data_IF_909496849856
#
_entry.id   IF_909496849856
#
_cell.length_a   1.000
_cell.length_b   1.000
_cell.length_c   1.000
_cell.angle_alpha   90.00
_cell.angle_beta   90.00
_cell.angle_gamma   90.00
#
_symmetry.space_group_name_H-M   'P 1'
#
loop_
_entity.id
_entity.type
_entity.pdbx_description
1 polymer ?
#
# COMPACT_ATOMS: atom_id res chain seq x y z
N UNK A 1 -9.94 52.55 -80.15
CA UNK A 1 -9.78 51.32 -79.48
C UNK A 1 -8.26 51.48 -78.39
N UNK A 2 -8.49 52.29 -76.94
CA UNK A 2 -7.18 52.21 -76.66
C UNK A 2 -7.44 51.07 -75.50
N UNK A 3 -6.82 49.79 -75.74
CA UNK A 3 -6.18 48.85 -74.42
C UNK A 3 -5.54 49.63 -73.41
N UNK A 4 -6.32 49.26 -72.36
CA UNK A 4 -5.95 50.00 -70.88
C UNK A 4 -4.55 48.97 -70.72
N UNK A 5 -3.24 49.40 -70.27
CA UNK A 5 -2.43 49.03 -70.22
C UNK A 5 -1.55 48.24 -68.64
N UNK A 6 -2.90 48.60 -67.67
CA UNK A 6 -2.70 48.02 -66.41
C UNK A 6 -3.86 47.48 -65.54
N UNK A 7 -4.56 46.42 -66.78
CA UNK A 7 -4.78 45.13 -66.03
C UNK A 7 -3.58 44.21 -65.62
N UNK A 8 -2.84 44.33 -64.85
CA UNK A 8 -2.44 43.40 -63.55
C UNK A 8 -3.46 41.98 -63.13
N UNK A 9 -3.44 40.91 -63.13
CA UNK A 9 -3.92 40.58 -61.48
C UNK A 9 -3.87 40.56 -60.74
N UNK A 10 -4.27 40.87 -59.68
CA UNK A 10 -4.18 41.29 -58.30
C UNK A 10 -4.46 39.71 -58.07
N UNK A 11 -3.33 39.03 -58.07
CA UNK A 11 -2.87 37.84 -57.17
C UNK A 11 -3.16 38.09 -55.47
N UNK A 12 -4.44 37.83 -55.14
CA UNK A 12 -4.51 37.66 -53.56
C UNK A 12 -3.63 36.70 -53.11
N UNK A 13 -2.61 37.10 -52.62
CA UNK A 13 -1.85 36.17 -51.38
C UNK A 13 -3.04 35.27 -50.51
N UNK A 14 -3.63 34.29 -51.52
CA UNK A 14 -3.54 32.73 -50.62
C UNK A 14 -2.58 33.01 -49.17
N UNK A 15 -3.69 33.36 -48.30
CA UNK A 15 -3.30 32.94 -46.92
C UNK A 15 -2.92 31.33 -46.62
N UNK A 16 -1.62 31.59 -46.29
CA UNK A 16 -0.84 30.36 -46.02
C UNK A 16 -2.02 29.66 -44.58
N UNK A 17 -3.01 28.53 -44.79
CA UNK A 17 -3.57 27.76 -43.70
C UNK A 17 -2.61 27.88 -42.47
N UNK A 18 -3.08 28.83 -41.52
CA UNK A 18 -2.85 28.80 -39.96
C UNK A 18 -2.28 27.63 -39.27
N UNK A 19 -1.54 27.65 -38.93
CA UNK A 19 -0.73 25.78 -38.14
C UNK A 19 -1.54 25.78 -37.57
N UNK A 20 -2.00 23.98 -37.19
CA UNK A 20 -3.75 23.32 -36.32
C UNK A 20 -2.51 23.01 -35.37
N UNK A 21 -2.60 23.37 -34.20
CA UNK A 21 -2.37 22.98 -33.14
C UNK A 21 -2.82 21.11 -33.15
N UNK A 22 -1.81 20.12 -33.00
CA UNK A 22 -2.59 18.44 -32.52
C UNK A 22 -3.21 18.04 -31.36
N UNK A 23 -4.09 18.12 -31.76
CA UNK A 23 -5.36 17.18 -31.29
C UNK A 23 -4.70 16.39 -29.94
N UNK A 24 -3.33 15.90 -30.40
CA UNK A 24 -2.80 14.60 -29.87
C UNK A 24 -2.11 15.24 -28.76
N UNK A 25 -1.45 16.17 -28.79
CA UNK A 25 -0.12 17.40 -27.83
C UNK A 25 -0.86 17.66 -26.45
N UNK A 26 -2.50 17.74 -27.07
CA UNK A 26 -3.56 18.33 -26.32
C UNK A 26 -3.87 17.21 -25.73
N UNK A 27 -4.32 16.04 -26.03
CA UNK A 27 -4.34 14.55 -25.04
C UNK A 27 -3.27 14.13 -24.62
N UNK A 28 -1.98 14.56 -24.77
CA UNK A 28 -1.23 13.90 -24.10
C UNK A 28 -0.67 14.77 -22.74
N UNK A 29 -0.56 16.31 -22.98
CA UNK A 29 -0.67 16.94 -21.95
C UNK A 29 -2.00 16.68 -20.45
N UNK A 30 -3.20 16.64 -21.35
CA UNK A 30 -4.56 16.23 -20.43
C UNK A 30 -4.30 14.67 -19.52
N UNK A 31 -3.80 13.88 -20.56
CA UNK A 31 -3.45 12.58 -19.79
C UNK A 31 -2.04 12.61 -18.91
N UNK A 32 -1.67 13.30 -19.37
CA UNK A 32 -0.22 13.54 -18.44
C UNK A 32 -0.73 14.06 -16.76
N UNK A 33 -1.80 15.06 -16.84
CA UNK A 33 -2.34 15.48 -15.80
C UNK A 33 -3.06 14.79 -15.15
N UNK A 34 -3.71 14.15 -15.84
CA UNK A 34 -4.13 12.90 -14.94
C UNK A 34 -3.96 12.14 -14.75
N UNK A 35 -2.15 11.97 -13.86
CA UNK A 35 -1.21 11.22 -13.11
C UNK A 35 -1.82 10.75 -12.15
N UNK A 36 -2.81 10.99 -11.35
CA UNK A 36 -3.98 10.75 -10.18
C UNK A 36 -4.38 9.51 -10.46
N UNK A 37 -4.52 9.21 -11.90
CA UNK A 37 -5.47 7.84 -11.69
C UNK A 37 -4.84 6.79 -12.36
N UNK A 38 -4.57 5.62 -11.25
CA UNK A 38 -3.85 4.35 -11.97
C UNK A 38 -3.65 3.90 -13.21
N UNK A 39 -2.93 3.72 -13.68
CA UNK A 39 -2.95 3.67 -15.75
C UNK A 39 -2.85 4.88 -16.54
N UNK A 40 -3.48 6.02 -15.99
CA UNK A 40 -3.23 6.85 -16.70
C UNK A 40 -2.21 7.17 -17.77
N UNK A 41 -0.90 6.93 -16.82
CA UNK A 41 0.54 7.67 -17.52
C UNK A 41 1.05 6.92 -18.36
N UNK A 42 0.87 5.40 -18.20
CA UNK A 42 1.32 4.63 -19.60
C UNK A 42 0.07 5.07 -20.67
N UNK A 43 -0.90 5.61 -20.88
CA UNK A 43 -1.61 5.97 -22.38
C UNK A 43 -1.01 7.41 -22.56
N UNK A 44 -0.94 8.19 -21.48
CA UNK A 44 -0.47 9.90 -21.37
C UNK A 44 1.47 9.49 -22.06
N UNK A 45 1.66 8.60 -22.29
CA UNK A 45 3.71 8.34 -22.45
C UNK A 45 3.36 7.65 -23.84
N UNK A 46 2.09 6.79 -24.58
CA UNK A 46 1.70 6.25 -25.88
C UNK A 46 1.74 7.45 -26.86
N UNK A 47 0.40 8.13 -26.36
CA UNK A 47 -0.21 9.13 -26.88
C UNK A 47 0.64 10.33 -27.26
N UNK A 48 1.79 10.65 -26.32
CA UNK A 48 2.81 11.60 -26.34
C UNK A 48 3.57 11.44 -27.31
N UNK A 49 4.13 10.01 -27.33
CA UNK A 49 5.05 9.64 -28.24
C UNK A 49 4.84 9.64 -29.83
N UNK A 50 3.27 9.50 -29.69
CA UNK A 50 2.66 9.37 -31.47
C UNK A 50 2.46 10.44 -31.64
N UNK A 51 1.97 11.51 -30.63
CA UNK A 51 1.46 12.80 -31.11
C UNK A 51 2.94 13.60 -31.63
N UNK A 52 4.54 13.17 -30.79
CA UNK A 52 5.85 13.81 -31.45
C UNK A 52 5.65 13.46 -32.47
N UNK A 53 6.05 12.11 -32.68
CA UNK A 53 6.26 11.63 -34.54
C UNK A 53 5.09 12.12 -35.14
N UNK A 54 4.10 12.36 -35.18
CA UNK A 54 2.94 13.26 -36.06
C UNK A 54 3.65 14.77 -36.44
N UNK A 55 4.05 15.17 -35.43
CA UNK A 55 4.25 16.80 -34.98
C UNK A 55 5.24 16.74 -36.24
N UNK A 56 6.54 15.94 -36.17
CA UNK A 56 7.70 16.04 -36.86
C UNK A 56 7.60 15.51 -38.13
N UNK A 57 6.83 14.95 -38.41
CA UNK A 57 6.17 14.34 -40.02
C UNK A 57 5.02 15.26 -40.93
N UNK A 58 4.77 15.93 -40.11
CA UNK A 58 3.67 17.25 -40.70
C UNK A 58 4.23 18.26 -41.33
N UNK A 59 5.56 18.25 -41.74
CA UNK A 59 6.27 19.69 -42.93
C UNK A 59 5.99 20.97 -42.27
N UNK A 60 6.03 20.75 -41.15
CA UNK A 60 5.02 22.54 -40.66
C UNK A 60 3.65 22.67 -40.32
N UNK A 61 2.69 21.95 -40.95
CA UNK A 61 1.21 21.99 -40.56
C UNK A 61 0.35 21.71 -39.25
N UNK A 62 1.58 21.10 -38.75
CA UNK A 62 1.37 21.26 -37.14
C UNK A 62 2.49 21.60 -36.04
N UNK A 63 1.32 22.52 -35.00
CA UNK A 63 2.55 23.11 -33.99
C UNK A 63 2.26 22.30 -32.70
N UNK A 64 2.83 22.65 -31.35
CA UNK A 64 2.68 22.01 -30.36
C UNK A 64 3.78 21.09 -30.07
N UNK A 65 4.80 21.51 -30.49
CA UNK A 65 5.93 20.10 -30.13
C UNK A 65 6.39 20.47 -28.60
N UNK A 66 6.69 21.66 -27.97
CA UNK A 66 6.49 22.25 -26.87
C UNK A 66 5.57 21.05 -25.63
N UNK A 67 4.41 20.78 -26.08
CA UNK A 67 2.87 20.88 -25.48
C UNK A 67 3.22 19.06 -25.65
N UNK A 68 3.91 18.71 -26.84
CA UNK A 68 3.72 17.32 -27.00
C UNK A 68 4.94 16.66 -25.84
N UNK A 69 6.41 17.39 -26.01
CA UNK A 69 7.63 17.28 -25.03
C UNK A 69 6.94 17.29 -23.32
N UNK A 70 6.54 18.24 -23.21
CA UNK A 70 6.14 18.39 -21.85
C UNK A 70 5.11 17.17 -21.36
N UNK A 71 3.66 16.93 -22.04
CA UNK A 71 2.86 15.57 -21.96
C UNK A 71 3.48 14.27 -22.04
N UNK A 72 5.05 13.75 -22.64
CA UNK A 72 5.72 12.74 -22.59
C UNK A 72 6.74 12.68 -21.10
N UNK A 73 7.15 14.29 -20.42
CA UNK A 73 8.27 14.06 -19.58
C UNK A 73 6.87 13.62 -18.15
N UNK A 74 5.85 14.28 -18.19
CA UNK A 74 4.87 14.67 -17.07
C UNK A 74 4.35 12.28 -16.66
N UNK A 75 3.98 12.33 -18.09
CA UNK A 75 3.44 10.93 -18.27
C UNK A 75 4.76 9.82 -18.05
N UNK A 76 5.91 10.37 -17.88
CA UNK A 76 7.19 9.46 -17.55
C UNK A 76 7.32 9.66 -15.98
N UNK A 77 7.35 10.67 -16.08
CA UNK A 77 7.57 11.14 -13.76
C UNK A 77 6.32 10.37 -12.97
N UNK A 78 5.16 10.53 -14.09
CA UNK A 78 3.63 9.66 -13.50
C UNK A 78 4.09 8.36 -13.33
N UNK A 79 4.38 7.80 -14.40
CA UNK A 79 4.56 6.19 -14.41
C UNK A 79 5.72 5.60 -13.33
N UNK A 80 6.85 6.49 -13.59
CA UNK A 80 7.87 6.22 -12.42
C UNK A 80 7.37 6.33 -10.80
N UNK A 81 6.58 7.51 -10.62
CA UNK A 81 5.97 7.40 -9.14
C UNK A 81 4.93 6.35 -9.10
N UNK A 82 4.10 5.88 -9.90
CA UNK A 82 3.26 4.63 -9.76
C UNK A 82 4.22 3.29 -9.82
N UNK A 83 4.98 3.29 -10.58
CA UNK A 83 5.78 2.03 -10.42
C UNK A 83 6.34 1.89 -9.03
N UNK A 84 7.24 3.13 -8.45
CA UNK A 84 7.52 3.06 -6.91
C UNK A 84 6.88 2.76 -6.23
N UNK A 85 5.12 3.41 -5.88
CA UNK A 85 4.05 3.14 -5.14
C UNK A 85 4.15 1.74 -5.14
N UNK A 86 3.78 0.93 -6.56
CA UNK A 86 3.73 -0.07 -6.53
C UNK A 86 4.37 -1.37 -5.65
N UNK A 87 5.70 -1.21 -6.73
CA UNK A 87 7.04 -2.18 -6.05
C UNK A 87 6.73 -1.55 -4.31
N UNK A 88 7.07 -0.31 -3.74
CA UNK A 88 7.03 0.06 -1.92
C UNK A 88 5.49 -0.76 -2.09
N UNK A 89 4.55 -0.32 -2.17
CA UNK A 89 3.39 -0.86 -1.74
C UNK A 89 3.18 -2.55 -1.73
N UNK A 90 4.24 -3.49 -3.01
CA UNK A 90 4.12 -4.65 -2.32
C UNK A 90 5.52 -5.21 -1.72
N UNK A 91 6.38 -4.14 -1.43
CA UNK A 91 7.26 -4.50 0.22
C UNK A 91 6.62 -4.61 0.83
N UNK A 92 5.80 -3.48 1.16
CA UNK A 92 4.81 -2.92 2.39
C UNK A 92 3.86 -3.92 2.95
N UNK A 93 3.31 -4.39 2.08
CA UNK A 93 2.33 -5.71 2.29
C UNK A 93 2.67 -7.02 2.38
N UNK A 94 4.53 -7.05 1.85
CA UNK A 94 5.00 -8.70 1.85
C UNK A 94 5.17 -8.47 3.24
N UNK A 95 6.13 -7.25 4.01
CA UNK A 95 6.33 -7.31 4.97
C UNK A 95 5.02 -7.38 6.22
N UNK A 96 4.35 -6.70 5.95
CA UNK A 96 2.92 -6.49 6.57
C UNK A 96 2.84 -7.73 6.94
N UNK A 97 2.55 -8.78 5.99
CA UNK A 97 1.90 -10.29 6.37
C UNK A 97 2.94 -10.85 7.03
N UNK A 98 4.30 -10.48 6.93
CA UNK A 98 5.36 -11.64 7.68
C UNK A 98 4.99 -11.51 9.03
N UNK A 99 4.81 -9.97 9.80
CA UNK A 99 4.28 -9.95 10.79
C UNK A 99 2.85 -10.48 11.14
N UNK A 100 2.22 -10.28 10.45
CA UNK A 100 0.44 -10.47 10.86
C UNK A 100 0.63 -12.56 11.19
N UNK A 101 0.82 -12.90 9.91
CA UNK A 101 1.01 -14.63 10.28
C UNK A 101 1.15 -15.27 11.00
N UNK A 102 2.29 -14.79 11.81
CA UNK A 102 2.63 -15.95 13.26
C UNK A 102 1.38 -15.76 14.00
N UNK A 103 1.02 -14.20 14.00
CA UNK A 103 -0.22 -13.60 15.31
C UNK A 103 -1.81 -15.07 14.44
N UNK A 104 -1.98 -15.02 13.34
CA UNK A 104 -3.29 -15.58 13.22
C UNK A 104 -3.05 -17.11 13.36
N UNK A 105 -1.85 -17.41 13.13
CA UNK A 105 -1.12 -18.96 13.36
C UNK A 105 -1.79 -19.12 14.82
N UNK A 106 -1.21 -18.56 15.71
CA UNK A 106 -1.10 -18.64 17.84
C UNK A 106 -2.58 -18.30 17.77
N UNK A 107 -3.58 -17.39 17.37
CA UNK A 107 -4.93 -16.84 17.66
C UNK A 107 -5.74 -17.86 16.63
N UNK A 108 -5.91 -18.39 15.57
CA UNK A 108 -6.36 -19.23 15.57
C UNK A 108 -6.44 -20.84 15.26
N UNK A 109 -5.25 -21.41 16.45
CA UNK A 109 -5.13 -22.33 16.94
C UNK A 109 -4.79 -23.50 15.90
N UNK A 110 -3.75 -22.89 14.52
CA UNK A 110 -2.71 -23.25 13.44
C UNK A 110 -1.01 -23.59 14.74
N UNK A 111 -1.52 -24.58 15.48
CA UNK A 111 -0.14 -24.59 16.69
C UNK A 111 1.35 -25.04 15.64
N UNK A 112 0.98 -26.19 14.37
CA UNK A 112 2.22 -26.65 14.15
C UNK A 112 3.08 -25.43 13.12
N UNK A 113 1.98 -24.36 12.62
CA UNK A 113 2.81 -23.28 12.01
C UNK A 113 3.28 -22.18 12.89
N UNK A 114 1.99 -21.80 13.74
CA UNK A 114 2.77 -21.02 14.74
C UNK A 114 3.84 -21.09 15.48
N UNK A 115 4.69 -22.86 15.85
CA UNK A 115 5.90 -23.00 16.44
C UNK A 115 7.06 -22.81 15.30
N UNK A 116 6.70 -23.01 13.91
CA UNK A 116 7.68 -22.47 13.46
C UNK A 116 8.15 -21.03 13.01
N UNK A 117 7.50 -19.91 13.72
CA UNK A 117 7.79 -18.18 14.34
C UNK A 117 8.30 -18.60 15.49
N UNK A 118 8.02 -19.05 16.62
CA UNK A 118 8.42 -18.62 18.16
C UNK A 118 10.23 -19.67 18.47
N UNK A 119 10.31 -18.43 18.93
CA UNK A 119 11.21 -18.65 19.59
C UNK A 119 11.93 -20.30 19.51
N UNK A 120 13.02 -20.59 19.85
CA UNK A 120 12.89 -22.35 20.03
C UNK A 120 13.08 -22.25 21.65
N UNK A 121 12.94 -21.36 22.54
CA UNK A 121 12.82 -21.43 23.88
C UNK A 121 11.45 -21.71 24.51
N UNK A 122 10.69 -20.74 23.05
CA UNK A 122 8.79 -20.82 23.41
C UNK A 122 8.94 -21.93 23.01
N UNK A 123 9.04 -22.60 21.86
CA UNK A 123 8.16 -23.77 21.05
C UNK A 123 9.11 -25.02 22.65
N UNK A 124 10.06 -24.95 22.74
CA UNK A 124 10.12 -26.04 23.91
C UNK A 124 9.42 -26.06 25.00
N UNK A 125 8.74 -25.08 25.81
CA UNK A 125 8.42 -24.97 26.57
C UNK A 125 6.41 -25.61 26.45
N UNK A 126 6.46 -24.66 25.28
CA UNK A 126 4.86 -25.20 25.29
C UNK A 126 4.51 -26.15 24.05
N UNK A 127 3.85 -27.20 25.07
CA UNK A 127 3.02 -28.02 25.15
C UNK A 127 1.29 -27.67 23.97
N UNK A 128 1.02 -29.03 23.41
CA UNK A 128 -0.08 -28.76 22.98
C UNK A 128 -1.31 -28.16 23.71
N UNK A 129 -1.47 -29.00 25.08
CA UNK A 129 -2.39 -28.51 26.12
C UNK A 129 -2.33 -27.42 26.80
N UNK A 130 -0.95 -26.56 26.73
CA UNK A 130 -1.25 -25.32 26.69
C UNK A 130 -1.74 -24.46 25.48
N UNK A 131 -1.50 -24.61 24.52
CA UNK A 131 -1.65 -24.15 23.47
C UNK A 131 -3.37 -24.01 22.88
N UNK A 132 -3.58 -25.36 23.52
CA UNK A 132 -5.06 -25.31 23.30
C UNK A 132 -5.92 -24.61 24.56
N UNK A 133 -5.69 -24.54 25.69
CA UNK A 133 -6.35 -23.59 26.96
C UNK A 133 -5.84 -22.16 26.84
N UNK A 134 -5.18 -22.38 25.88
CA UNK A 134 -5.01 -20.43 25.50
C UNK A 134 -5.90 -20.37 24.72
N UNK A 135 -6.09 -21.11 23.80
CA UNK A 135 -7.09 -20.96 22.29
C UNK A 135 -8.58 -20.67 22.98
N UNK A 136 -8.71 -21.85 23.76
CA UNK A 136 -9.88 -22.30 24.57
C UNK A 136 -10.63 -21.06 25.34
N UNK A 137 -9.57 -20.13 26.08
CA UNK A 137 -9.99 -19.14 27.28
C UNK A 137 -9.91 -17.75 26.13
N UNK A 138 -9.11 -17.71 25.41
CA UNK A 138 -9.40 -16.24 24.20
C UNK A 138 -10.69 -16.64 23.76
N UNK A 139 -10.83 -18.28 23.30
CA UNK A 139 -11.89 -18.06 22.78
C UNK A 139 -13.21 -18.26 22.84
N UNK A 140 -13.41 -18.87 24.59
CA UNK A 140 -14.43 -18.29 25.31
C UNK A 140 -14.96 -16.84 25.57
N UNK A 141 -14.31 -15.84 25.66
CA UNK A 141 -14.38 -14.53 25.44
C UNK A 141 -14.81 -13.54 24.40
N UNK A 142 -14.02 -13.89 23.53
CA UNK A 142 -13.95 -12.99 22.38
C UNK A 142 -14.27 -13.51 21.32
N UNK A 143 -14.49 -14.74 21.06
CA UNK A 143 -15.59 -15.74 19.78
C UNK A 143 -13.77 -16.15 18.99
N UNK A 144 -14.05 -16.96 18.10
CA UNK A 144 -12.53 -17.27 17.23
C UNK A 144 -12.18 -15.98 15.96
N UNK A 145 -10.82 -16.15 16.04
CA UNK A 145 -10.54 -15.12 15.10
C UNK A 145 -11.26 -15.26 13.79
N UNK A 146 -11.63 -14.02 13.39
CA UNK A 146 -12.68 -13.62 12.09
C UNK A 146 -11.61 -13.14 10.89
N UNK A 147 -10.95 -12.02 11.41
CA UNK A 147 -10.26 -11.76 10.26
C UNK A 147 -8.67 -10.98 11.11
N UNK A 148 -7.81 -10.90 10.36
CA UNK A 148 -6.83 -9.86 10.83
C UNK A 148 -7.04 -7.91 10.49
N UNK A 149 -6.52 -6.87 10.61
CA UNK A 149 -6.86 -6.03 9.87
C UNK A 149 -6.23 -5.68 8.66
N UNK A 150 -7.23 -5.14 8.00
CA UNK A 150 -7.05 -5.47 6.07
C UNK A 150 -6.64 -3.76 6.21
N UNK A 151 -5.36 -3.74 5.59
CA UNK A 151 -4.76 -2.67 5.21
C UNK A 151 -3.91 -1.90 6.46
N UNK A 152 -3.69 -0.36 5.84
CA UNK A 152 -3.43 0.59 7.27
C UNK A 152 -4.65 1.23 7.83
N UNK A 153 -5.77 1.27 6.91
CA UNK A 153 -7.42 1.34 7.22
C UNK A 153 -8.11 1.21 8.60
N UNK A 154 -7.84 -0.69 8.14
CA UNK A 154 -7.97 -1.27 9.37
C UNK A 154 -7.54 -1.65 10.40
N UNK A 155 -5.83 -0.86 10.42
CA UNK A 155 -4.84 -1.48 11.61
C UNK A 155 -5.04 0.21 12.41
N UNK A 156 -5.82 1.26 11.46
CA UNK A 156 -5.89 2.79 12.14
C UNK A 156 -7.47 2.81 13.16
N UNK A 157 -8.35 1.89 12.26
CA UNK A 157 -9.88 1.87 12.98
C UNK A 157 -9.63 1.12 14.58
N UNK A 158 -8.86 -0.04 14.11
CA UNK A 158 -8.64 -0.90 15.45
C UNK A 158 -7.91 -0.52 16.64
N UNK A 159 -7.01 0.45 16.06
CA UNK A 159 -6.45 0.93 17.25
C UNK A 159 -6.83 2.62 18.05
N UNK A 160 -7.61 3.02 16.59
CA UNK A 160 -8.74 3.86 17.85
C UNK A 160 -9.99 3.10 18.66
N UNK A 161 -10.36 1.82 18.58
CA UNK A 161 -11.48 1.12 19.00
C UNK A 161 -10.41 0.52 20.31
N UNK A 162 -9.54 0.25 20.20
CA UNK A 162 -8.53 -0.27 21.06
C UNK A 162 -7.43 0.93 22.21
N UNK A 163 -8.36 2.02 22.20
CA UNK A 163 -6.96 2.93 22.32
C UNK A 163 -6.82 2.77 23.65
N UNK A 164 -7.38 2.97 24.94
CA UNK A 164 -7.54 2.51 26.19
C UNK A 164 -6.81 1.19 26.38
N UNK A 165 -7.34 -0.05 25.82
CA UNK A 165 -6.92 -1.49 26.07
C UNK A 165 -4.70 -1.06 25.47
N UNK A 166 -4.41 -0.39 24.25
CA UNK A 166 -3.47 -0.24 24.22
C UNK A 166 -2.34 0.52 25.27
N UNK A 167 -3.44 1.65 25.62
CA UNK A 167 -2.42 2.74 27.34
C UNK A 167 -1.98 1.74 28.30
N UNK A 168 -3.42 0.89 28.65
CA UNK A 168 -3.18 -0.18 29.75
C UNK A 168 -2.07 -1.53 29.85
N UNK A 169 -1.76 -1.34 28.04
CA UNK A 169 -1.18 -2.63 27.95
C UNK A 169 0.30 -2.57 27.91
N UNK A 170 0.70 -0.91 27.47
CA UNK A 170 2.33 -0.35 27.48
C UNK A 170 2.31 0.19 29.01
N UNK A 171 1.60 0.37 29.60
CA UNK A 171 1.95 0.89 31.27
C UNK A 171 2.27 -0.68 32.22
N UNK A 172 1.61 -1.86 31.81
CA UNK A 172 1.50 -2.63 32.08
C UNK A 172 2.46 -3.97 31.67
N UNK A 173 3.81 -3.62 31.34
CA UNK A 173 4.85 -4.24 31.15
C UNK A 173 4.94 -4.68 29.28
N UNK A 174 3.97 -4.12 28.46
CA UNK A 174 3.73 -4.25 27.38
C UNK A 174 4.70 -3.68 26.23
N UNK A 175 5.78 -2.52 26.54
CA UNK A 175 6.67 -1.25 25.63
C UNK A 175 7.44 -1.96 24.55
N UNK A 176 7.83 -3.34 25.18
CA UNK A 176 8.46 -4.25 24.23
C UNK A 176 7.89 -4.78 23.36
N UNK A 177 6.49 -5.26 23.19
CA UNK A 177 5.40 -5.89 22.69
C UNK A 177 4.73 -4.90 21.37
N UNK A 178 4.58 -5.69 20.35
CA UNK A 178 4.28 -4.84 18.96
C UNK A 178 2.42 -5.01 19.30
N UNK A 179 1.65 -4.05 19.16
CA UNK A 179 0.68 -3.90 19.50
C UNK A 179 -0.30 -4.30 18.40
N UNK A 180 -0.79 -5.64 17.53
CA UNK A 180 -1.77 -5.58 16.69
C UNK A 180 -3.33 -5.62 17.07
N UNK A 181 -4.35 -4.99 16.81
CA UNK A 181 -5.82 -5.05 17.12
C UNK A 181 -5.92 -6.79 15.75
N UNK A 182 -6.41 -7.32 17.04
CA UNK A 182 -7.61 -8.30 15.80
C UNK A 182 -9.14 -8.49 15.77
N UNK A 183 -9.57 -8.18 15.31
CA UNK A 183 -11.01 -8.79 15.12
C UNK A 183 -11.49 -10.35 15.38
N UNK A 184 -12.22 -10.76 16.48
CA UNK A 184 -12.86 -11.89 16.96
C UNK A 184 -14.17 -11.90 16.12
N UNK A 185 -15.22 -12.83 16.28
CA UNK A 185 -16.18 -12.88 15.91
C UNK A 185 -17.43 -12.18 17.29
N UNK A 186 -16.98 -11.73 18.57
CA UNK A 186 -17.64 -11.04 19.68
C UNK A 186 -16.76 -9.51 19.38
N UNK A 187 -15.19 -9.97 19.58
CA UNK A 187 -15.02 -7.70 19.61
C UNK A 187 -13.58 -7.80 18.73
N UNK A 188 -13.25 -7.21 19.03
CA UNK A 188 -11.89 -6.64 18.70
C UNK A 188 -10.86 -6.78 19.93
N UNK A 189 -10.09 -7.99 19.91
CA UNK A 189 -8.71 -7.88 21.37
C UNK A 189 -7.54 -7.21 20.50
N UNK A 190 -6.81 -6.83 21.45
CA UNK A 190 -5.06 -6.35 21.11
C UNK A 190 -4.43 -7.48 21.29
N UNK A 191 -3.59 -7.97 20.19
CA UNK A 191 -2.36 -9.10 20.12
C UNK A 191 -1.07 -8.30 20.32
N UNK A 192 -0.48 -8.68 21.59
CA UNK A 192 0.73 -8.14 21.98
C UNK A 192 2.27 -9.39 21.42
N UNK A 193 2.74 -9.18 20.67
CA UNK A 193 3.82 -9.71 19.99
C UNK A 193 4.79 -8.84 21.00
N UNK A 194 5.89 -10.14 21.72
CA UNK A 194 7.33 -10.09 22.12
C UNK A 194 8.19 -10.71 21.12
N UNK A 195 8.85 -9.95 20.76
CA UNK A 195 10.26 -10.68 20.12
C UNK A 195 11.49 -11.07 20.73
N UNK A 196 12.70 -12.05 20.41
CA UNK A 196 13.48 -12.35 21.04
C UNK A 196 14.24 -11.39 20.47
N UNK A 197 14.70 -10.15 21.10
CA UNK A 197 15.74 -9.43 21.44
C UNK A 197 17.22 -10.18 20.79
N UNK A 198 18.12 -9.85 19.33
CA UNK A 198 19.13 -10.08 19.19
C UNK A 198 19.03 -10.32 17.24
N UNK A 199 20.72 -10.26 16.85
CA UNK A 199 20.84 -10.62 15.23
C UNK A 199 19.93 -11.84 14.74
N UNK A 200 19.08 -11.27 13.67
CA UNK A 200 18.05 -11.77 13.24
C UNK A 200 18.15 -11.68 11.74
N UNK A 201 17.95 -12.98 10.98
CA UNK A 201 17.94 -12.52 9.58
C UNK A 201 16.53 -12.30 9.17
N UNK A 202 16.23 -11.31 8.97
CA UNK A 202 14.73 -11.50 8.77
C UNK A 202 13.77 -10.84 10.18
N UNK A 203 12.03 -11.27 9.77
CA UNK A 203 11.54 -11.21 11.12
C UNK A 203 11.93 -11.57 12.66
N UNK A 204 12.10 -11.23 13.75
CA UNK A 204 12.90 -12.20 14.72
C UNK A 204 11.77 -13.14 15.33
N UNK A 205 11.87 -14.19 15.73
CA UNK A 205 11.32 -15.48 16.60
C UNK A 205 10.55 -14.25 17.74
N UNK A 206 9.02 -14.87 17.67
CA UNK A 206 8.47 -14.90 18.78
C UNK A 206 8.59 -15.32 20.46
N UNK A 207 9.48 -14.60 20.96
CA UNK A 207 9.37 -14.49 22.34
C UNK A 207 8.20 -15.21 23.47
N UNK A 208 7.19 -14.24 23.21
CA UNK A 208 6.18 -14.50 23.69
C UNK A 208 4.78 -13.86 23.40
N UNK A 209 3.41 -14.10 23.54
CA UNK A 209 2.07 -13.40 23.20
C UNK A 209 1.20 -13.46 24.24
N UNK A 210 0.91 -12.09 24.23
CA UNK A 210 -0.57 -11.96 24.87
C UNK A 210 -1.80 -11.25 24.27
N UNK A 211 -2.84 -11.50 24.71
CA UNK A 211 -4.19 -10.89 24.44
C UNK A 211 -4.67 -10.06 25.14
N UNK A 212 -5.30 -9.12 24.97
CA UNK A 212 -5.51 -8.27 26.22
C UNK A 212 -7.10 -7.92 25.42
N UNK A 213 -9.03 -8.03 26.43
CA UNK A 213 -9.73 -7.62 25.42
C UNK A 213 -9.96 -6.48 26.15
N UNK A 214 -11.07 -6.03 25.70
CA UNK A 214 -11.96 -4.61 25.97
C UNK A 214 -12.43 -5.00 27.25
N UNK A 215 -12.72 -6.24 27.69
CA UNK A 215 -13.14 -6.30 29.11
C UNK A 215 -11.95 -5.86 30.15
N UNK A 216 -10.75 -6.05 29.62
CA UNK A 216 -9.07 -5.78 30.60
C UNK A 216 -8.77 -6.68 31.17
N UNK A 217 -9.25 -8.56 30.29
CA UNK A 217 -8.46 -9.47 31.16
C UNK A 217 -7.57 -9.61 29.89
N UNK A 218 -6.59 -10.41 30.03
CA UNK A 218 -4.48 -10.89 29.81
C UNK A 218 -4.57 -11.96 29.77
N UNK A 219 -4.85 -12.70 28.32
CA UNK A 219 -3.98 -14.19 28.15
C UNK A 219 -2.92 -13.84 27.66
N UNK A 220 -2.07 -14.84 28.49
CA UNK A 220 -0.93 -15.07 28.22
C UNK A 220 -0.22 -16.22 27.79
N UNK A 221 0.01 -16.28 26.45
CA UNK A 221 0.39 -18.07 25.78
C UNK A 221 1.37 -18.25 26.56
N UNK A 222 2.80 -17.88 26.96
CA UNK A 222 3.54 -18.32 28.69
C UNK A 222 3.61 -17.12 29.78
N UNK A 223 2.85 -17.80 30.36
CA UNK A 223 2.62 -16.66 31.48
C UNK A 223 4.26 -16.00 31.75
N UNK A 224 4.39 -14.82 31.68
CA UNK A 224 5.47 -14.30 32.13
C UNK A 224 6.17 -14.53 33.28
N UNK A 225 6.93 -15.18 33.62
CA UNK A 225 8.22 -15.58 34.82
C UNK A 225 7.27 -14.51 35.76
N UNK A 226 7.12 -15.38 36.84
CA UNK A 226 6.04 -14.56 37.94
C UNK A 226 7.56 -14.04 38.71
N UNK A 227 8.19 -12.70 38.58
CA UNK A 227 8.76 -12.69 39.92
C UNK A 227 9.21 -10.86 38.98
N UNK A 228 9.61 -10.17 40.36
CA UNK A 228 9.16 -10.67 41.89
C UNK A 228 7.74 -9.24 41.43
#
# INVERSE_FOLDING_TARGET
>A
MSRNPFQHPMDEPMGSPSPRVSGLAVSSLVFGLLCCIPGSGLIGTILGAVGLASISKSDGRLTGRGMAFTGLILGLLGTVLWLGIGIGGVWVLKQAQQMVQPVYYITSGDYDKARQHLAPTTAAVLSDEKLKEFTEAVGAEVGKVDHMPKGLMGFLNGWGELGDVIQKAQQSGGRDGIPIPVHFEKDTALVMIYLQQGPSKGFPPIKNVSVHTKSGKVYWLIPPDSGP
#
